data_IF_045148730814
#
_entry.id   IF_045148730814
#
_cell.length_a   1.000
_cell.length_b   1.000
_cell.length_c   1.000
_cell.angle_alpha   90.00
_cell.angle_beta   90.00
_cell.angle_gamma   90.00
#
_symmetry.space_group_name_H-M   'P 1'
#
loop_
_entity.id
_entity.type
_entity.pdbx_description
1 polymer ?
#
# COMPACT_ATOMS: atom_id res chain seq x y z
N UNK A 1 -4.84 19.84 -9.56
CA UNK A 1 -3.75 20.90 -9.63
C UNK A 1 -2.24 19.79 -9.83
N UNK A 2 -1.54 20.40 -10.68
CA UNK A 2 -0.27 20.18 -11.21
C UNK A 2 0.82 19.62 -10.58
N UNK A 3 1.36 18.43 -10.18
CA UNK A 3 2.00 18.03 -9.20
C UNK A 3 3.32 19.17 -9.19
N UNK A 4 3.92 19.92 -10.09
CA UNK A 4 5.01 20.97 -10.24
C UNK A 4 4.58 22.27 -9.96
N UNK A 5 3.70 22.24 -9.39
CA UNK A 5 2.45 23.60 -8.70
C UNK A 5 2.37 23.53 -7.73
N UNK A 6 1.84 22.16 -7.21
CA UNK A 6 1.83 21.77 -5.27
C UNK A 6 3.37 21.35 -5.07
N UNK A 7 4.16 20.95 -5.57
CA UNK A 7 5.67 21.16 -4.97
C UNK A 7 6.48 22.65 -5.19
N UNK A 8 6.12 23.42 -5.70
CA UNK A 8 6.61 24.30 -5.36
C UNK A 8 6.00 25.40 -4.14
N UNK A 9 4.44 25.39 -4.41
CA UNK A 9 3.87 26.00 -3.17
C UNK A 9 4.00 25.54 -1.73
N UNK A 10 4.59 23.79 -1.63
CA UNK A 10 4.58 23.03 -0.51
C UNK A 10 6.53 23.58 0.04
N UNK A 11 6.78 23.81 -1.13
CA UNK A 11 8.32 23.95 -0.50
C UNK A 11 8.81 25.42 -0.74
N UNK A 12 7.88 26.48 -0.66
CA UNK A 12 7.78 28.10 -0.77
C UNK A 12 8.26 28.76 0.47
N UNK A 13 9.02 29.16 1.09
CA UNK A 13 9.26 29.20 2.47
C UNK A 13 8.59 30.64 2.57
N UNK A 14 8.42 31.36 2.22
CA UNK A 14 7.33 32.63 2.04
C UNK A 14 6.07 32.14 2.40
N UNK A 15 5.57 31.30 2.26
CA UNK A 15 4.29 30.64 2.14
C UNK A 15 3.47 30.46 3.27
N UNK A 16 2.45 30.50 4.20
CA UNK A 16 2.11 30.30 5.48
C UNK A 16 0.27 29.88 5.00
N UNK A 17 -0.07 28.31 5.60
CA UNK A 17 -1.24 28.52 5.62
C UNK A 17 -2.15 29.07 6.89
N UNK A 18 -2.63 30.35 6.55
CA UNK A 18 -3.94 30.44 7.96
C UNK A 18 -5.13 29.84 8.09
N UNK A 19 -5.60 28.96 7.23
CA UNK A 19 -6.94 28.61 7.47
C UNK A 19 -7.33 27.19 6.56
N UNK A 20 -7.72 26.29 6.65
CA UNK A 20 -8.27 25.54 5.87
C UNK A 20 -9.57 24.70 6.56
N UNK A 21 -10.79 25.05 5.47
CA UNK A 21 -11.95 23.79 5.55
C UNK A 21 -12.25 23.21 4.92
N UNK A 22 -12.14 21.89 5.23
CA UNK A 22 -12.58 20.72 4.23
C UNK A 22 -13.84 20.63 3.96
N UNK A 23 -14.66 20.79 4.67
CA UNK A 23 -16.17 21.07 3.88
C UNK A 23 -16.05 22.74 3.40
N UNK A 24 -16.48 22.93 2.21
CA UNK A 24 -16.47 23.75 1.24
C UNK A 24 -18.02 24.48 1.45
N UNK A 25 -18.91 23.68 1.95
CA UNK A 25 -20.47 23.95 2.02
C UNK A 25 -19.96 25.52 3.69
N UNK A 26 -19.48 25.00 4.29
CA UNK A 26 -19.56 25.69 5.65
C UNK A 26 -18.65 27.67 5.09
N UNK A 27 -17.65 27.86 4.13
CA UNK A 27 -17.58 28.62 3.49
C UNK A 27 -18.03 29.32 2.46
N UNK A 28 -18.64 28.35 1.52
CA UNK A 28 -19.59 29.02 0.50
C UNK A 28 -21.01 28.03 0.11
N UNK A 29 -22.30 28.73 0.58
CA UNK A 29 -23.44 28.12 0.34
C UNK A 29 -23.46 27.02 -0.85
N UNK A 30 -24.04 26.12 -0.83
CA UNK A 30 -23.75 25.52 -1.75
C UNK A 30 -23.37 25.32 -2.89
N UNK A 31 -21.81 25.14 -2.69
CA UNK A 31 -20.52 24.10 -3.19
C UNK A 31 -19.74 23.34 -3.07
N UNK A 32 -19.62 22.42 -3.47
CA UNK A 32 -18.85 21.12 -3.61
C UNK A 32 -17.19 21.10 -3.99
N UNK A 33 -16.83 21.60 -3.26
CA UNK A 33 -15.34 21.81 -3.55
C UNK A 33 -14.37 20.62 -3.15
N UNK A 34 -14.51 19.50 -3.15
CA UNK A 34 -13.60 18.54 -3.23
C UNK A 34 -11.60 19.24 -2.58
N UNK A 35 -11.69 18.72 -1.98
CA UNK A 35 -10.52 19.38 -1.02
C UNK A 35 -10.57 20.04 -0.41
N UNK A 36 -11.65 21.25 -0.19
CA UNK A 36 -11.72 22.08 0.93
C UNK A 36 -11.49 23.29 0.58
N UNK A 37 -11.13 24.80 1.17
CA UNK A 37 -10.75 25.87 1.17
C UNK A 37 -10.03 26.48 2.29
N UNK A 38 -8.53 26.73 1.08
CA UNK A 38 -7.71 27.30 2.12
C UNK A 38 -7.16 28.74 1.87
N UNK A 39 -6.95 29.60 2.75
CA UNK A 39 -6.15 30.32 3.12
C UNK A 39 -5.26 30.59 3.60
N UNK A 40 -4.25 31.23 2.28
CA UNK A 40 -2.77 31.35 2.43
C UNK A 40 -2.20 32.70 2.41
N UNK A 41 -1.12 33.20 3.16
CA UNK A 41 -0.65 34.12 3.76
C UNK A 41 1.06 34.05 2.64
N UNK A 42 1.21 34.58 1.57
CA UNK A 42 2.43 35.36 1.42
C UNK A 42 2.90 36.53 1.58
N UNK A 43 4.62 36.26 1.59
CA UNK A 43 5.47 37.36 1.87
C UNK A 43 6.61 37.49 1.53
N UNK A 44 7.00 38.09 0.68
CA UNK A 44 8.29 37.85 -0.03
C UNK A 44 9.31 38.66 1.04
N UNK A 45 9.01 39.23 2.08
CA UNK A 45 10.64 39.55 3.04
C UNK A 45 10.42 38.80 4.01
N UNK A 46 9.16 37.69 4.58
CA UNK A 46 9.28 37.03 5.39
C UNK A 46 9.25 35.82 5.64
N UNK A 47 10.62 35.23 5.80
CA UNK A 47 10.34 33.54 5.71
C UNK A 47 9.52 32.37 7.09
N UNK A 48 8.57 31.71 6.43
CA UNK A 48 7.29 31.72 7.08
C UNK A 48 8.03 29.86 7.61
N UNK A 49 9.43 29.44 6.74
CA UNK A 49 9.34 28.28 6.10
C UNK A 49 8.70 27.20 5.34
N UNK A 50 9.57 26.79 4.79
CA UNK A 50 8.81 25.88 4.15
C UNK A 50 7.50 24.39 4.63
N UNK A 51 6.05 24.43 3.74
CA UNK A 51 5.04 23.60 4.30
C UNK A 51 5.41 22.45 4.65
N UNK A 52 6.28 22.24 3.37
CA UNK A 52 6.40 20.58 2.70
C UNK A 52 5.36 19.38 2.51
N UNK A 53 4.74 19.76 3.78
CA UNK A 53 3.61 18.61 4.03
C UNK A 53 2.02 19.19 4.72
N UNK A 54 1.53 19.22 4.24
CA UNK A 54 0.24 19.67 4.66
C UNK A 54 -0.98 18.74 4.57
N UNK A 55 -1.93 18.60 6.28
CA UNK A 55 -3.00 17.75 6.29
C UNK A 55 -4.10 18.87 6.88
N UNK A 56 -5.60 18.60 7.07
CA UNK A 56 -6.29 19.42 7.50
C UNK A 56 -5.93 19.07 8.96
N UNK A 57 -5.28 17.97 9.75
CA UNK A 57 -5.37 18.20 11.31
C UNK A 57 -4.23 18.78 11.78
N UNK A 58 -3.52 19.87 12.43
CA UNK A 58 -2.88 20.90 12.86
C UNK A 58 -2.07 19.55 13.40
N UNK A 59 -2.27 18.62 14.33
CA UNK A 59 -1.59 17.59 15.52
C UNK A 59 -0.83 17.07 14.14
N UNK A 60 -1.44 16.15 13.55
CA UNK A 60 -1.15 15.53 12.46
C UNK A 60 -0.26 15.70 11.64
N UNK A 61 -0.13 17.32 11.15
CA UNK A 61 1.19 17.89 10.73
C UNK A 61 2.77 17.60 11.48
N UNK A 62 2.49 18.50 13.09
CA UNK A 62 3.42 18.10 13.73
C UNK A 62 3.89 16.74 14.25
N UNK A 63 3.02 15.39 14.42
CA UNK A 63 3.31 14.50 14.25
C UNK A 63 4.27 13.66 13.02
N UNK A 64 4.07 13.82 11.91
CA UNK A 64 4.91 13.93 10.69
C UNK A 64 6.14 14.60 10.48
N UNK A 65 6.28 15.94 11.09
CA UNK A 65 7.48 16.75 11.07
C UNK A 65 8.38 15.68 12.39
N UNK A 66 7.56 15.10 13.66
CA UNK A 66 9.06 14.63 14.59
C UNK A 66 9.21 13.14 14.33
N UNK A 67 8.14 12.60 13.33
CA UNK A 67 8.29 11.33 12.68
C UNK A 67 9.54 11.48 11.61
N UNK A 68 9.27 12.43 10.81
CA UNK A 68 10.23 12.72 9.59
C UNK A 68 11.38 13.02 10.24
N UNK A 69 11.79 13.63 11.07
CA UNK A 69 13.35 14.14 11.50
C UNK A 69 14.08 12.25 12.43
N UNK A 70 13.51 11.77 12.17
CA UNK A 70 14.06 10.35 12.42
C UNK A 70 13.84 9.23 11.51
N UNK A 71 13.15 9.56 10.77
CA UNK A 71 13.07 8.26 9.06
C UNK A 71 14.43 8.30 8.79
N UNK A 72 14.76 6.92 8.55
CA UNK A 72 16.01 6.45 7.74
C UNK A 72 15.62 6.10 6.50
N UNK A 73 14.66 5.32 6.35
CA UNK A 73 14.07 4.47 5.32
C UNK A 73 12.44 4.44 5.74
N UNK A 74 11.27 4.10 4.44
CA UNK A 74 10.24 3.60 4.79
C UNK A 74 9.26 2.21 4.32
N UNK A 75 8.36 2.70 4.82
CA UNK A 75 7.67 1.31 3.97
C UNK A 75 7.80 1.24 2.70
N UNK A 76 7.16 2.14 2.08
CA UNK A 76 7.77 2.43 0.63
C UNK A 76 8.68 1.67 -0.31
N UNK A 77 10.17 2.09 0.69
CA UNK A 77 11.36 0.74 0.33
C UNK A 77 11.12 -0.42 -0.27
N UNK A 78 9.75 -1.04 0.92
CA UNK A 78 9.65 -2.13 0.57
C UNK A 78 8.38 -2.78 0.29
N UNK A 79 7.83 -1.75 -0.16
CA UNK A 79 6.41 -2.43 -1.37
C UNK A 79 6.52 -2.62 -2.58
N UNK A 80 6.27 -3.29 -3.19
CA UNK A 80 6.28 -4.06 -4.28
C UNK A 80 4.68 -3.78 -4.65
N UNK A 81 4.41 -3.45 -6.28
CA UNK A 81 3.76 -2.82 -6.79
C UNK A 81 2.89 -4.07 -7.25
N UNK A 82 1.52 -3.94 -8.09
CA UNK A 82 0.38 -5.09 -8.14
C UNK A 82 1.51 -5.68 -9.40
N UNK A 83 2.03 -5.12 -10.28
CA UNK A 83 2.21 -5.49 -11.40
C UNK A 83 3.70 -6.08 -11.34
N UNK A 84 4.04 -6.69 -9.76
CA UNK A 84 5.72 -6.84 -9.46
C UNK A 84 5.85 -8.18 -9.98
N UNK A 85 4.85 -8.99 -10.04
CA UNK A 85 5.13 -11.12 -10.46
C UNK A 85 4.56 -10.43 -12.41
N UNK A 86 5.83 -11.19 -13.08
CA UNK A 86 5.24 -11.27 -14.43
C UNK A 86 5.48 -12.95 -14.71
N UNK A 87 4.73 -13.24 -15.79
CA UNK A 87 5.11 -14.12 -16.49
C UNK A 87 6.54 -14.61 -17.83
N UNK A 88 7.46 -15.72 -17.29
CA UNK A 88 8.28 -15.69 -18.49
C UNK A 88 8.10 -15.80 -20.25
N UNK A 89 8.93 -15.73 -20.99
CA UNK A 89 8.67 -16.17 -22.23
C UNK A 89 8.27 -17.46 -22.42
N UNK A 90 9.10 -18.97 -21.74
CA UNK A 90 8.89 -19.87 -21.12
C UNK A 90 7.66 -20.41 -21.06
N UNK A 91 6.32 -19.74 -20.87
CA UNK A 91 4.56 -19.81 -20.64
C UNK A 91 4.54 -19.98 -22.20
N UNK A 92 4.71 -18.90 -22.98
CA UNK A 92 4.42 -18.81 -24.57
C UNK A 92 4.87 -20.07 -25.18
N UNK A 93 5.92 -20.35 -25.02
CA UNK A 93 6.73 -21.34 -25.59
C UNK A 93 5.75 -22.99 -25.38
N UNK A 94 5.60 -23.17 -24.03
CA UNK A 94 5.09 -24.26 -23.88
C UNK A 94 3.35 -24.40 -24.17
N UNK A 95 2.97 -23.25 -23.85
CA UNK A 95 1.53 -22.81 -24.90
C UNK A 95 1.06 -21.93 -26.01
N UNK A 96 1.76 -22.03 -26.72
CA UNK A 96 1.61 -21.09 -27.86
C UNK A 96 -0.15 -21.03 -28.17
N UNK A 97 -1.01 -21.81 -27.78
CA UNK A 97 -2.15 -21.17 -28.29
C UNK A 97 -3.07 -20.40 -27.39
N UNK A 98 -2.03 -19.71 -26.49
CA UNK A 98 -3.01 -18.64 -25.18
C UNK A 98 -3.11 -17.64 -26.13
N UNK A 99 -1.80 -17.37 -27.20
CA UNK A 99 -1.64 -16.62 -28.43
C UNK A 99 -3.24 -16.30 -28.98
N UNK A 100 -3.68 -17.56 -29.69
CA UNK A 100 -4.71 -16.89 -30.35
C UNK A 100 -6.45 -17.59 -29.54
N UNK A 101 -5.99 -17.70 -28.15
CA UNK A 101 -7.47 -18.37 -27.48
C UNK A 101 -8.39 -16.41 -27.48
N UNK A 102 -9.51 -16.86 -27.70
CA UNK A 102 -10.41 -15.70 -27.46
C UNK A 102 -11.10 -15.54 -25.68
N UNK A 103 -12.39 -14.31 -25.64
CA UNK A 103 -12.85 -14.45 -24.75
C UNK A 103 -14.24 -13.25 -25.63
N UNK A 104 -15.45 -13.92 -24.76
CA UNK A 104 -16.07 -12.33 -24.69
C UNK A 104 -15.94 -11.91 -23.71
N UNK A 105 -16.01 -10.63 -24.16
CA UNK A 105 -16.46 -9.41 -23.14
C UNK A 105 -17.06 -8.31 -23.75
N UNK A 106 -18.21 -8.25 -22.76
CA UNK A 106 -19.24 -7.00 -23.25
C UNK A 106 -19.99 -7.84 -24.56
N UNK A 107 -20.02 -8.66 -24.62
CA UNK A 107 -21.01 -9.19 -25.99
C UNK A 107 -19.91 -9.03 -27.14
N UNK A 108 -18.49 -8.87 -27.07
CA UNK A 108 -17.54 -9.07 -28.57
C UNK A 108 -16.42 -9.97 -28.00
N UNK A 109 -16.15 -10.39 -29.47
CA UNK A 109 -14.98 -11.16 -29.21
C UNK A 109 -13.68 -10.72 -29.00
N UNK A 110 -12.42 -11.24 -28.11
CA UNK A 110 -11.51 -9.97 -27.58
C UNK A 110 -10.51 -11.36 -27.48
N UNK A 111 -9.07 -11.08 -27.37
CA UNK A 111 -8.03 -11.75 -27.05
C UNK A 111 -8.22 -12.21 -25.51
N UNK A 112 -7.90 -13.28 -25.00
CA UNK A 112 -7.85 -13.71 -23.92
C UNK A 112 -6.74 -13.07 -22.93
N UNK A 113 -5.75 -12.85 -23.80
CA UNK A 113 -4.81 -11.81 -23.29
C UNK A 113 -4.43 -10.70 -23.81
N UNK A 114 -4.76 -9.39 -23.30
CA UNK A 114 -4.68 -7.92 -23.48
C UNK A 114 -3.54 -7.68 -24.18
N UNK A 115 -3.26 -6.83 -25.44
CA UNK A 115 -2.18 -6.77 -25.98
C UNK A 115 -1.41 -5.43 -24.90
N UNK A 116 -0.30 -5.68 -24.56
CA UNK A 116 0.41 -4.48 -23.82
C UNK A 116 0.06 -5.48 -22.70
N UNK A 117 0.03 -6.43 -22.36
CA UNK A 117 0.06 -7.06 -20.74
C UNK A 117 0.39 -8.37 -20.92
N UNK A 118 1.11 -9.15 -22.35
CA UNK A 118 1.16 -10.71 -22.40
C UNK A 118 1.76 -11.04 -21.46
N UNK A 119 2.43 -10.29 -20.42
CA UNK A 119 3.29 -11.19 -19.18
C UNK A 119 2.55 -10.88 -17.65
N UNK A 120 1.65 -10.30 -17.81
CA UNK A 120 0.75 -9.71 -16.99
C UNK A 120 0.24 -10.37 -16.36
N UNK A 121 0.14 -10.70 -14.31
CA UNK A 121 -0.48 -11.64 -14.02
C UNK A 121 -2.05 -11.05 -13.68
N UNK A 122 -2.38 -10.82 -14.27
CA UNK A 122 -3.61 -9.56 -14.22
C UNK A 122 -4.53 -10.04 -13.41
N UNK A 123 -5.37 -9.03 -12.84
CA UNK A 123 -6.29 -9.35 -11.04
C UNK A 123 -7.57 -10.56 -11.84
N UNK A 124 -7.85 -10.91 -12.85
CA UNK A 124 -8.76 -11.96 -13.62
C UNK A 124 -7.86 -13.17 -14.56
N UNK A 125 -6.61 -13.39 -14.31
CA UNK A 125 -5.35 -14.15 -15.16
C UNK A 125 -6.07 -15.68 -14.65
N UNK A 126 -6.78 -15.63 -13.32
CA UNK A 126 -7.58 -17.11 -13.16
C UNK A 126 -8.18 -17.76 -13.79
N UNK A 127 -9.33 -16.89 -14.22
CA UNK A 127 -10.45 -17.11 -15.15
C UNK A 127 -10.19 -17.28 -16.41
N UNK A 128 -9.04 -16.55 -16.71
CA UNK A 128 -8.50 -17.24 -18.36
C UNK A 128 -7.42 -18.17 -18.22
N UNK A 129 -6.82 -18.49 -17.60
CA UNK A 129 -6.34 -19.59 -17.69
C UNK A 129 -5.89 -20.76 -16.50
N UNK A 130 -7.15 -20.87 -16.03
CA UNK A 130 -7.53 -21.95 -15.34
C UNK A 130 -7.43 -23.23 -16.23
N UNK A 131 -6.85 -24.04 -15.24
CA UNK A 131 -6.70 -25.53 -16.10
C UNK A 131 -5.94 -25.88 -17.24
N UNK A 132 -5.21 -24.48 -17.55
CA UNK A 132 -4.31 -24.32 -18.92
C UNK A 132 -3.05 -24.12 -18.02
N UNK A 133 -2.52 -23.24 -17.18
CA UNK A 133 -1.42 -23.12 -16.57
C UNK A 133 -1.72 -22.83 -15.69
N UNK A 134 -2.71 -22.52 -14.34
CA UNK A 134 -2.93 -22.52 -13.54
C UNK A 134 -3.77 -23.78 -13.26
N UNK A 135 -3.39 -24.27 -11.56
CA UNK A 135 -3.97 -26.05 -11.10
C UNK A 135 -4.19 -25.17 -9.75
N UNK A 136 -5.45 -26.16 -9.21
CA UNK A 136 -5.64 -26.40 -7.67
C UNK A 136 -4.30 -27.36 -6.93
N UNK A 137 -3.94 -28.27 -7.57
CA UNK A 137 -3.18 -29.15 -7.34
C UNK A 137 -1.80 -28.88 -8.40
N UNK A 138 -0.65 -29.11 -7.56
CA UNK A 138 0.68 -29.44 -8.10
C UNK A 138 0.61 -30.49 -9.28
N UNK A 139 1.11 -29.64 -10.37
CA UNK A 139 1.15 -30.78 -11.92
C UNK A 139 2.18 -31.05 -12.27
N UNK A 140 2.41 -32.80 -12.05
CA UNK A 140 3.72 -33.43 -12.45
C UNK A 140 4.93 -33.23 -11.36
N UNK A 141 6.45 -33.62 -11.78
CA UNK A 141 7.26 -33.41 -10.98
C UNK A 141 8.35 -32.30 -10.82
N UNK A 142 7.49 -31.39 -11.80
CA UNK A 142 7.89 -30.19 -12.00
C UNK A 142 8.19 -28.97 -10.54
N UNK A 143 9.04 -28.06 -10.70
CA UNK A 143 8.66 -27.76 -9.61
C UNK A 143 7.51 -26.43 -9.38
N UNK A 144 6.80 -26.23 -9.01
CA UNK A 144 5.35 -25.62 -8.77
C UNK A 144 5.71 -24.25 -7.80
N UNK A 145 5.21 -23.48 -8.04
CA UNK A 145 4.86 -22.27 -6.99
C UNK A 145 3.36 -21.60 -6.49
N UNK A 146 2.81 -20.98 -5.75
CA UNK A 146 1.80 -21.13 -5.49
C UNK A 146 1.56 -19.07 -6.27
N UNK A 147 0.38 -19.15 -6.70
CA UNK A 147 -0.31 -17.68 -6.92
C UNK A 147 -1.53 -17.35 -6.16
N UNK A 148 -1.21 -16.02 -5.04
CA UNK A 148 -2.29 -15.81 -4.45
C UNK A 148 -3.24 -14.76 -5.32
N UNK A 149 -3.95 -14.94 -5.92
CA UNK A 149 -4.71 -14.08 -6.36
C UNK A 149 -6.85 -14.30 -6.51
N UNK A 150 -7.50 -14.13 -7.24
CA UNK A 150 -8.89 -14.01 -7.27
C UNK A 150 -9.60 -15.08 -8.46
N UNK A 151 -10.56 -16.08 -8.30
CA UNK A 151 -10.83 -16.64 -8.86
C UNK A 151 -12.64 -16.84 -8.94
N UNK A 152 -13.31 -16.17 -9.46
CA UNK A 152 -14.91 -16.24 -9.39
C UNK A 152 -15.32 -15.19 -8.33
N UNK A 153 -14.63 -13.61 -8.12
CA UNK A 153 -14.56 -13.10 -6.80
C UNK A 153 -13.96 -14.27 -5.49
N UNK A 154 -13.19 -15.07 -5.76
CA UNK A 154 -13.16 -15.28 -4.20
C UNK A 154 -11.29 -15.59 -4.43
N UNK A 155 -10.74 -15.14 -2.79
CA UNK A 155 -9.18 -15.24 -2.66
C UNK A 155 -8.91 -16.70 -2.98
N UNK A 156 -8.14 -17.09 -3.40
CA UNK A 156 -7.60 -18.62 -3.97
C UNK A 156 -5.72 -18.24 -3.87
N UNK A 157 -5.84 -19.04 -3.65
CA UNK A 157 -3.63 -19.60 -4.29
C UNK A 157 -4.10 -21.12 -5.41
N UNK A 158 -3.50 -20.82 -6.39
CA UNK A 158 -3.52 -21.67 -7.50
C UNK A 158 -1.64 -21.95 -7.92
N UNK A 159 -1.18 -23.25 -8.16
CA UNK A 159 -0.24 -23.74 -8.55
C UNK A 159 -0.32 -23.70 -9.69
N UNK A 160 1.50 -22.52 -10.27
CA UNK A 160 2.14 -22.68 -11.44
C UNK A 160 3.26 -23.50 -11.70
N UNK A 161 3.51 -23.98 -12.69
CA UNK A 161 5.17 -23.99 -12.77
C UNK A 161 6.03 -23.24 -12.61
N UNK A 162 6.76 -23.37 -11.98
CA UNK A 162 8.14 -22.24 -11.41
C UNK A 162 9.01 -21.60 -12.73
N UNK A 163 8.99 -22.12 -13.64
CA UNK A 163 9.64 -21.94 -14.55
C UNK A 163 8.71 -20.48 -16.08
N UNK A 164 7.48 -20.58 -15.32
CA UNK A 164 6.95 -19.56 -15.86
C UNK A 164 6.46 -18.04 -15.45
N UNK A 165 7.06 -18.26 -13.82
CA UNK A 165 7.05 -16.73 -13.56
C UNK A 165 8.91 -16.69 -13.24
N UNK A 166 8.57 -15.26 -13.96
CA UNK A 166 9.79 -14.65 -13.85
C UNK A 166 10.89 -14.55 -12.38
N UNK A 167 11.92 -14.63 -12.34
CA UNK A 167 12.92 -14.34 -10.82
C UNK A 167 11.95 -12.92 -9.74
N UNK A 168 11.96 -12.84 -9.00
CA UNK A 168 11.46 -11.86 -8.19
C UNK A 168 11.72 -12.14 -6.60
N UNK A 169 12.46 -10.43 -5.93
CA UNK A 169 13.16 -11.03 -4.89
C UNK A 169 12.12 -11.50 -3.55
N UNK A 170 11.24 -11.52 -4.01
CA UNK A 170 10.06 -11.90 -2.49
C UNK A 170 9.20 -13.07 -2.60
N UNK A 171 9.44 -13.54 -4.27
CA UNK A 171 9.06 -14.66 -4.59
C UNK A 171 9.31 -15.84 -3.08
N UNK A 172 10.88 -15.87 -3.07
CA UNK A 172 11.10 -17.17 -1.99
C UNK A 172 11.58 -16.69 -0.50
N UNK A 173 10.47 -15.66 -0.01
CA UNK A 173 10.58 -14.90 1.53
C UNK A 173 9.01 -14.71 1.77
N UNK A 174 9.09 -14.48 2.97
CA UNK A 174 8.14 -14.28 3.33
C UNK A 174 8.02 -12.45 3.36
N UNK A 175 6.32 -12.24 3.41
CA UNK A 175 6.03 -11.36 2.98
C UNK A 175 4.74 -10.87 3.69
N UNK A 176 3.64 -9.55 3.16
CA UNK A 176 2.56 -9.56 3.34
C UNK A 176 1.72 -9.34 2.05
N UNK A 177 0.75 -10.06 1.80
CA UNK A 177 -0.16 -9.51 0.19
C UNK A 177 -1.39 -8.55 1.44
N UNK A 178 -1.62 -7.47 0.80
CA UNK A 178 -2.18 -6.30 1.17
C UNK A 178 -3.50 -5.92 -0.43
N UNK A 179 -4.75 -6.01 -0.28
CA UNK A 179 -5.15 -5.21 -1.27
C UNK A 179 -4.45 -4.05 -2.31
N UNK A 180 -4.57 -4.12 -3.80
CA UNK A 180 -4.22 -2.59 -4.12
C UNK A 180 -5.34 -1.52 -4.33
N UNK A 181 -6.26 -1.99 -2.99
CA UNK A 181 -7.55 -0.89 -2.86
C UNK A 181 -8.04 -1.48 -2.47
N UNK A 182 -8.27 -0.64 -0.83
CA UNK A 182 -9.44 -0.94 0.14
C UNK A 182 -9.68 0.35 0.92
N UNK A 183 -11.13 0.25 1.33
CA UNK A 183 -11.50 1.58 2.25
C UNK A 183 -11.68 2.93 1.75
N UNK A 184 -11.84 3.93 1.86
CA UNK A 184 -12.37 5.02 1.35
C UNK A 184 -11.40 5.94 1.24
N UNK A 185 -10.07 5.73 1.98
CA UNK A 185 -8.87 6.95 2.12
C UNK A 185 -9.43 7.87 3.12
N UNK A 186 -10.61 8.05 3.86
CA UNK A 186 -10.69 8.73 5.20
C UNK A 186 -9.87 8.63 6.22
N UNK A 187 -9.57 9.63 6.88
CA UNK A 187 -8.58 9.49 7.87
C UNK A 187 -8.82 9.01 8.75
N UNK A 188 -8.04 7.74 9.48
CA UNK A 188 -8.27 6.55 10.74
C UNK A 188 -9.26 5.74 10.66
N UNK A 189 -9.68 5.46 9.21
CA UNK A 189 -10.84 4.38 8.90
C UNK A 189 -10.07 3.07 9.30
N UNK A 190 -10.50 1.54 9.38
CA UNK A 190 -10.20 0.56 9.56
C UNK A 190 -9.70 0.27 8.32
N UNK A 191 -8.62 -0.48 7.92
CA UNK A 191 -7.89 -1.05 6.78
C UNK A 191 -8.61 -3.13 6.58
N UNK A 192 -8.42 -3.44 5.50
CA UNK A 192 -9.23 -4.95 5.37
C UNK A 192 -7.27 -5.29 5.87
N UNK A 193 -7.95 -6.48 6.59
CA UNK A 193 -6.91 -7.67 6.78
C UNK A 193 -5.66 -8.07 5.43
N UNK A 194 -4.54 -7.88 6.10
CA UNK A 194 -3.05 -8.73 5.00
C UNK A 194 -3.24 -9.99 5.18
N UNK A 195 -2.78 -11.10 4.55
CA UNK A 195 -2.47 -12.11 4.65
C UNK A 195 -1.04 -12.72 4.63
N UNK A 196 -0.47 -12.97 4.98
CA UNK A 196 0.34 -13.81 5.30
C UNK A 196 1.24 -14.72 4.19
N UNK A 197 2.06 -14.25 3.33
CA UNK A 197 2.63 -14.98 1.81
C UNK A 197 3.97 -15.74 2.55
N UNK A 198 3.63 -16.99 2.31
CA UNK A 198 4.97 -17.80 2.21
C UNK A 198 6.19 -17.83 1.18
N UNK A 199 6.86 -18.58 1.48
CA UNK A 199 7.90 -18.61 0.92
C UNK A 199 7.65 -19.50 -0.40
N UNK A 200 7.82 -19.16 -1.96
CA UNK A 200 7.25 -19.79 -3.26
C UNK A 200 5.52 -19.31 -3.35
N UNK A 201 5.05 -18.19 -2.65
CA UNK A 201 3.94 -17.76 -3.28
C UNK A 201 4.37 -16.81 -4.13
N UNK A 202 3.96 -16.31 -4.78
CA UNK A 202 3.72 -14.61 -5.56
C UNK A 202 1.99 -14.05 -5.67
N UNK A 203 1.51 -12.80 -6.55
CA UNK A 203 0.32 -12.70 -6.24
C UNK A 203 -0.05 -12.50 -7.85
N UNK A 204 -1.23 -11.81 -7.89
CA UNK A 204 -2.09 -11.07 -8.95
C UNK A 204 -2.02 -9.57 -8.64
N UNK A 205 -2.32 -8.97 -9.70
CA UNK A 205 -2.61 -7.56 -9.63
C UNK A 205 -3.55 -6.90 -8.99
N UNK A 206 -4.21 -8.28 -7.99
CA UNK A 206 -5.16 -7.91 -7.02
C UNK A 206 -4.48 -7.26 -5.71
N UNK A 207 -3.16 -7.73 -5.77
CA UNK A 207 -2.53 -7.27 -4.65
C UNK A 207 -1.40 -6.57 -4.78
N UNK A 208 -0.97 -5.73 -3.77
CA UNK A 208 0.43 -5.60 -3.67
C UNK A 208 1.27 -6.55 -2.26
N UNK A 209 2.64 -6.53 -2.59
CA UNK A 209 3.24 -7.12 -1.43
C UNK A 209 4.17 -6.26 -0.84
N UNK A 210 4.45 -6.61 0.79
CA UNK A 210 5.25 -5.87 1.57
C UNK A 210 5.93 -6.44 2.04
N UNK A 211 7.19 -6.06 1.95
CA UNK A 211 8.74 -7.36 2.44
C UNK A 211 8.90 -8.22 1.37
N UNK A 212 10.38 -8.88 2.04
CA UNK A 212 11.34 -9.59 1.60
C UNK A 212 11.45 -10.47 2.90
N UNK A 213 10.83 -10.92 3.75
CA UNK A 213 11.94 -11.58 4.98
C UNK A 213 12.32 -13.17 4.63
N UNK A 214 13.24 -12.82 5.92
CA UNK A 214 14.13 -14.24 5.78
C UNK A 214 12.95 -15.25 6.80
N UNK A 215 12.31 -14.80 8.04
CA UNK A 215 11.36 -15.65 8.98
C UNK A 215 10.33 -14.73 9.08
N UNK A 216 9.11 -16.46 8.89
CA UNK A 216 7.52 -15.84 8.79
C UNK A 216 7.27 -14.91 10.15
N UNK A 217 8.38 -14.95 11.41
CA UNK A 217 7.84 -13.88 11.85
C UNK A 217 7.66 -12.44 12.06
N UNK A 218 9.18 -12.67 11.24
CA UNK A 218 8.83 -10.75 11.04
C UNK A 218 7.81 -10.57 9.70
N UNK A 219 7.45 -10.92 9.32
CA UNK A 219 6.26 -10.66 8.89
C UNK A 219 4.80 -10.31 9.39
N UNK A 220 4.58 -11.42 10.51
CA UNK A 220 3.83 -10.73 11.50
C UNK A 220 4.00 -9.75 12.17
N UNK A 221 5.38 -9.37 12.67
CA UNK A 221 5.92 -8.25 13.37
C UNK A 221 4.99 -7.36 12.60
N UNK A 222 5.31 -7.35 10.86
CA UNK A 222 5.12 -5.76 10.06
C UNK A 222 3.79 -5.96 9.84
N UNK A 223 2.54 -7.18 10.23
CA UNK A 223 1.24 -7.60 10.38
C UNK A 223 0.64 -6.72 11.38
N UNK A 224 1.72 -6.75 12.58
CA UNK A 224 0.75 -6.17 14.09
C UNK A 224 1.20 -4.84 13.69
N UNK A 225 2.29 -3.93 13.42
CA UNK A 225 2.69 -3.07 12.68
C UNK A 225 1.54 -2.28 11.76
N UNK A 226 1.62 -2.94 11.11
CA UNK A 226 0.23 -2.08 10.04
C UNK A 226 -1.08 -2.11 10.78
N UNK A 227 -0.82 -2.43 11.83
CA UNK A 227 -2.41 -2.61 12.67
C UNK A 227 -2.36 -1.18 13.70
N UNK A 228 -1.32 -0.91 13.88
CA UNK A 228 -1.07 0.09 14.77
C UNK A 228 -1.68 1.71 14.42
N UNK A 229 -2.17 2.43 15.27
CA UNK A 229 -2.95 3.39 14.82
C UNK A 229 -1.85 4.54 14.52
N UNK A 230 -0.55 4.63 14.89
CA UNK A 230 0.92 5.50 14.32
C UNK A 230 0.54 5.40 13.08
N UNK A 231 0.86 3.95 12.51
CA UNK A 231 1.32 3.27 11.41
C UNK A 231 0.61 3.73 10.51
N UNK A 232 -0.90 3.57 10.66
CA UNK A 232 -2.42 4.09 10.00
C UNK A 232 -2.51 5.83 9.41
N UNK A 233 -2.48 6.40 10.77
CA UNK A 233 -2.32 7.72 11.21
C UNK A 233 -1.57 8.34 10.07
N UNK A 234 -0.05 7.32 9.91
CA UNK A 234 0.84 8.12 8.90
C UNK A 234 0.47 7.58 7.75
N UNK A 235 0.00 6.52 7.15
CA UNK A 235 -0.71 5.76 6.02
C UNK A 235 -1.58 7.32 5.32
N UNK A 236 -2.36 7.51 6.17
CA UNK A 236 -3.50 7.90 5.89
C UNK A 236 -3.35 9.68 5.59
N UNK A 237 -1.91 10.28 5.73
CA UNK A 237 -1.30 11.91 5.02
C UNK A 237 -1.36 11.46 3.47
N UNK A 238 -1.09 10.55 2.65
CA UNK A 238 -0.92 10.31 1.67
C UNK A 238 -1.96 9.44 1.24
N UNK A 239 -2.80 8.46 1.73
CA UNK A 239 -4.20 7.62 1.31
C UNK A 239 -5.08 8.36 1.28
N UNK A 240 -5.74 9.02 0.19
CA UNK A 240 -6.83 9.93 0.19
C UNK A 240 -7.75 8.96 -0.87
N UNK A 241 -7.74 8.03 -1.14
CA UNK A 241 -8.30 7.10 -2.21
C UNK A 241 -8.16 6.03 -1.28
N UNK A 242 -9.11 4.87 -2.07
CA UNK A 242 -8.83 3.40 -2.07
C UNK A 242 -7.44 2.78 -2.53
N UNK A 243 -6.78 3.18 -3.31
CA UNK A 243 -5.49 3.10 -3.83
C UNK A 243 -3.96 2.69 -2.54
N UNK A 244 -3.54 1.43 -2.68
CA UNK A 244 -2.80 1.24 -1.79
C UNK A 244 -1.27 1.04 -2.65
N UNK A 245 -0.95 1.89 -3.45
CA UNK A 245 0.05 2.30 -4.41
C UNK A 245 1.35 2.48 -3.44
N UNK A 246 2.14 2.61 -3.99
CA UNK A 246 3.81 1.83 -3.25
C UNK A 246 3.99 3.88 -2.73
N UNK A 247 3.84 4.94 -3.18
CA UNK A 247 4.06 5.92 -2.81
C UNK A 247 2.73 6.46 -1.32
N UNK A 248 2.35 5.98 -1.19
CA UNK A 248 1.28 6.20 0.26
C UNK A 248 1.90 5.89 0.96
N UNK A 249 2.59 4.81 1.17
CA UNK A 249 3.53 4.46 2.34
C UNK A 249 4.70 5.07 2.79
N UNK A 250 5.15 5.95 1.85
CA UNK A 250 6.56 7.46 1.93
C UNK A 250 6.41 7.85 3.55
N UNK A 251 5.53 8.24 4.18
CA UNK A 251 5.48 8.76 5.37
C UNK A 251 5.43 7.46 7.04
N UNK A 252 5.18 6.28 6.46
CA UNK A 252 5.28 4.98 7.06
C UNK A 252 6.81 4.86 7.39
N UNK A 253 7.48 5.21 8.64
CA UNK A 253 8.73 4.29 8.83
C UNK A 253 8.90 2.92 8.85
N UNK A 254 9.78 2.44 8.32
CA UNK A 254 10.38 1.07 8.68
C UNK A 254 10.86 0.80 9.43
N UNK A 255 10.23 -0.07 10.00
CA UNK A 255 11.15 -0.11 11.30
C UNK A 255 12.13 -1.80 11.32
N UNK A 256 12.73 -1.97 12.41
CA UNK A 256 13.06 -3.12 12.35
C UNK A 256 12.23 -4.08 12.75
N UNK A 257 11.79 -5.40 12.01
CA UNK A 257 11.11 -6.16 12.25
C UNK A 257 11.63 -7.66 12.97
N UNK A 258 13.25 -7.84 13.40
CA UNK A 258 13.90 -9.02 13.77
C UNK A 258 13.84 -8.63 15.04
N UNK A 259 14.09 -9.99 15.85
CA UNK A 259 14.22 -10.24 17.56
C UNK A 259 15.37 -9.08 18.18
N UNK A 260 15.74 -8.13 17.41
CA UNK A 260 16.95 -6.67 18.03
C UNK A 260 16.14 -5.85 17.85
N UNK A 261 14.88 -5.60 17.01
CA UNK A 261 14.20 -4.63 17.82
C UNK A 261 14.83 -3.65 18.25
N UNK A 262 13.91 -2.38 18.25
CA UNK A 262 13.83 -1.77 19.57
C UNK A 262 12.41 -1.72 20.07
N UNK A 263 11.86 -2.20 19.02
CA UNK A 263 10.04 -2.49 19.48
C UNK A 263 10.18 -4.38 19.77
N UNK A 264 9.28 -3.79 21.19
CA UNK A 264 9.01 -5.19 21.68
C UNK A 264 7.62 -5.74 21.00
N UNK A 265 7.49 -6.46 19.55
CA UNK A 265 6.83 -7.39 18.79
C UNK A 265 5.82 -8.21 19.94
N UNK A 266 6.32 -8.89 20.22
CA UNK A 266 5.18 -9.89 21.54
C UNK A 266 4.22 -9.30 22.39
N UNK A 267 4.26 -7.78 22.13
CA UNK A 267 3.04 -7.28 22.69
C UNK A 267 1.97 -6.62 22.30
N UNK A 268 0.71 -6.44 22.20
CA UNK A 268 -0.48 -6.32 22.11
C UNK A 268 -0.37 -4.80 21.04
N UNK A 269 -1.02 -4.90 20.14
CA UNK A 269 -1.04 -3.96 19.18
C UNK A 269 -0.85 -2.22 19.74
N UNK A 270 -1.71 -2.43 20.90
CA UNK A 270 -1.86 -1.17 21.91
C UNK A 270 -0.73 -0.94 22.11
N UNK A 271 0.00 -1.54 23.07
CA UNK A 271 0.94 -1.68 23.61
C UNK A 271 2.35 -1.20 22.70
N UNK A 272 2.64 -2.07 21.48
CA UNK A 272 3.31 -1.58 20.12
C UNK A 272 3.04 0.54 19.80
N UNK A 273 1.74 0.55 20.00
CA UNK A 273 1.57 1.75 19.52
C UNK A 273 2.05 2.73 20.75
N UNK A 274 2.16 2.56 22.58
CA UNK A 274 2.68 3.32 23.00
C UNK A 274 3.97 2.98 23.30
N UNK A 275 4.65 1.69 22.47
CA UNK A 275 6.46 1.46 22.44
C UNK A 275 6.69 2.76 20.76
N UNK A 276 5.47 2.64 20.07
CA UNK A 276 6.15 3.63 18.84
C UNK A 276 5.36 5.23 19.31
N UNK A 277 4.56 5.19 20.18
CA UNK A 277 4.69 7.09 21.03
C UNK A 277 5.63 7.56 21.38
N UNK A 278 6.20 6.72 22.18
CA UNK A 278 7.35 6.99 22.97
C UNK A 278 8.54 7.57 21.81
N UNK A 279 9.06 6.20 21.18
CA UNK A 279 10.32 6.37 20.00
C UNK A 279 9.94 7.64 19.48
N UNK A 280 8.90 8.06 19.15
CA UNK A 280 8.78 9.01 18.01
C UNK A 280 8.76 10.56 19.19
N UNK A 281 8.46 10.41 20.53
CA UNK A 281 8.89 11.64 21.18
C UNK A 281 7.12 12.66 21.06
N UNK A 282 6.02 11.95 21.07
CA UNK A 282 4.51 12.63 20.91
C UNK A 282 4.25 13.26 21.86
N UNK A 283 3.93 14.10 22.34
CA UNK A 283 2.82 14.51 23.34
C UNK A 283 2.29 13.96 23.68
N UNK A 284 1.33 14.48 24.92
CA UNK A 284 -0.36 13.88 25.42
C UNK A 284 -1.20 14.23 24.53
N UNK A 285 -1.38 15.23 23.62
CA UNK A 285 -2.16 16.12 22.91
C UNK A 285 -1.87 15.22 21.52
N UNK A 286 -1.27 15.01 20.93
CA UNK A 286 -0.74 14.23 19.81
C UNK A 286 -1.22 12.71 19.96
N UNK A 287 -1.17 12.00 20.82
CA UNK A 287 -1.44 10.69 21.23
C UNK A 287 -3.02 10.59 21.49
N UNK A 288 -3.45 11.76 22.49
CA UNK A 288 -4.88 11.84 22.61
C UNK A 288 -5.83 12.17 20.76
N UNK A 289 -4.90 13.27 20.20
CA UNK A 289 -5.64 12.99 18.62
C UNK A 289 -5.42 11.42 18.06
N UNK A 290 -4.57 10.80 17.79
CA UNK A 290 -4.32 9.52 17.46
C UNK A 290 -5.41 8.60 17.47
N UNK A 291 -5.27 8.42 19.27
CA UNK A 291 -6.11 7.83 19.76
C UNK A 291 -7.71 7.83 19.78
N UNK A 292 -7.95 8.93 19.94
CA UNK A 292 -9.42 9.41 19.03
C UNK A 292 -10.30 9.66 17.92
N UNK A 293 -9.06 9.77 16.64
CA UNK A 293 -8.93 9.75 15.24
C UNK A 293 -9.22 8.47 14.69
N UNK A 294 -8.37 7.70 15.02
CA UNK A 294 -7.91 6.33 14.51
C UNK A 294 -8.22 5.56 15.10
N UNK A 295 -9.99 4.67 14.04
CA UNK A 295 -10.26 3.09 14.81
C UNK A 295 -9.23 2.22 15.44
N UNK A 296 -9.49 1.52 16.28
CA UNK A 296 -8.86 0.12 16.35
C UNK A 296 -9.00 -0.52 15.88
N UNK A 297 -7.85 -1.38 15.55
CA UNK A 297 -7.80 -2.85 14.89
C UNK A 297 -7.23 -3.96 15.77
N UNK A 298 -8.01 -5.28 16.09
CA UNK A 298 -7.51 -6.00 16.66
C UNK A 298 -6.68 -6.83 15.91
#
# INVERSE_FOLDING_TARGET
TPKTWNEKMLNDEHLKVLYYEQNSAKIFNNTDIKGGVVITYHDREKECGAIQIFTAYPLLNTIIQKVKKQIKSSLSDIVFAPESYKFTKQMYVDHPEILSMTMISKGKEVPLISKGHDYDLTSNIFDKLYNIVFFETKQGADECVEIFGRKSNERVCLYVNRKYIAKHPNLDKYKLFFPKANGSGRFGEVMTDSDIGEKGVGHTQTFISIGAFDTREEAKNLQKYLKCKLARALLYVLKVTQDNKKSVWKYVPLQDFTAHSDIDWSKSVAEIDQQLYRKYDLTADEIEFIETHVKEMA
#
